data_IF_650291427978
#
_entry.id   IF_650291427978
#
_cell.length_a   1.000
_cell.length_b   1.000
_cell.length_c   1.000
_cell.angle_alpha   90.00
_cell.angle_beta   90.00
_cell.angle_gamma   90.00
#
_symmetry.space_group_name_H-M   'P 1'
#
loop_
_entity.id
_entity.type
_entity.pdbx_description
1 polymer ?
#
# COMPACT_ATOMS: atom_id res chain seq x y z
N UNK A 1 -9.18 -4.56 -31.24
CA UNK A 1 -8.85 -5.01 -29.91
C UNK A 1 -9.31 -4.18 -28.72
N UNK A 2 -9.72 -4.68 -27.70
CA UNK A 2 -9.47 -4.30 -26.21
C UNK A 2 -9.07 -4.72 -25.40
N UNK A 3 -8.65 -3.87 -24.04
CA UNK A 3 -7.12 -3.99 -23.64
C UNK A 3 -7.51 -5.27 -22.69
N UNK A 4 -9.28 -5.98 -22.35
CA UNK A 4 -9.28 -6.96 -22.11
C UNK A 4 -8.83 -8.61 -23.27
N UNK A 5 -9.54 -8.00 -24.24
CA UNK A 5 -8.89 -9.25 -25.70
C UNK A 5 -7.47 -8.85 -25.68
N UNK A 6 -6.58 -8.48 -25.21
CA UNK A 6 -5.10 -8.47 -25.39
C UNK A 6 -4.59 -9.58 -24.12
N UNK A 7 -5.16 -8.77 -23.33
CA UNK A 7 -5.13 -9.53 -21.67
C UNK A 7 -5.55 -11.22 -21.39
N UNK A 8 -6.62 -11.49 -22.40
CA UNK A 8 -7.09 -12.76 -23.10
C UNK A 8 -6.16 -13.66 -24.22
N UNK A 9 -5.60 -13.17 -25.10
CA UNK A 9 -4.37 -13.85 -25.58
C UNK A 9 -2.97 -13.56 -24.31
N UNK A 10 -2.74 -12.87 -23.65
CA UNK A 10 -1.27 -12.69 -23.77
C UNK A 10 -1.60 -13.97 -22.28
N UNK A 11 -2.77 -14.21 -21.14
CA UNK A 11 -3.21 -15.06 -20.24
C UNK A 11 -3.48 -16.22 -20.88
N UNK A 12 -4.03 -16.69 -22.05
CA UNK A 12 -4.49 -17.85 -22.42
C UNK A 12 -3.32 -18.65 -23.30
N UNK A 13 -3.27 -17.82 -24.48
CA UNK A 13 -2.80 -18.49 -25.49
C UNK A 13 -1.11 -18.33 -25.31
N UNK A 14 -0.64 -17.35 -24.83
CA UNK A 14 0.80 -17.14 -24.75
C UNK A 14 1.02 -17.77 -23.61
N UNK A 15 0.66 -17.09 -22.26
CA UNK A 15 1.34 -17.81 -20.87
C UNK A 15 0.55 -18.69 -20.60
N UNK A 16 -0.43 -19.41 -21.12
CA UNK A 16 -0.84 -20.27 -20.60
C UNK A 16 -1.07 -20.61 -19.20
N UNK A 17 -1.74 -19.43 -18.63
CA UNK A 17 -2.02 -19.42 -17.39
C UNK A 17 -2.81 -20.35 -16.29
N UNK A 18 -4.01 -20.60 -17.33
CA UNK A 18 -4.29 -22.19 -16.76
C UNK A 18 -3.69 -23.35 -16.05
N UNK A 19 -2.04 -23.75 -16.58
CA UNK A 19 -1.84 -24.43 -16.31
C UNK A 19 -1.20 -24.05 -15.18
N UNK A 20 -1.38 -22.99 -14.49
CA UNK A 20 -1.18 -23.32 -12.63
C UNK A 20 -2.09 -23.69 -12.24
N UNK A 21 -3.36 -24.04 -12.57
CA UNK A 21 -4.76 -24.65 -11.25
C UNK A 21 -3.80 -26.03 -11.30
N UNK A 22 -2.62 -26.57 -12.28
CA UNK A 22 -2.05 -28.02 -11.52
C UNK A 22 -1.38 -27.74 -10.11
N UNK A 23 -1.06 -26.51 -9.68
CA UNK A 23 -0.49 -26.51 -8.51
C UNK A 23 -1.41 -26.74 -7.04
N UNK A 24 -0.67 -27.47 -6.79
CA UNK A 24 -1.60 -27.65 -5.61
C UNK A 24 -2.65 -25.99 -5.23
N UNK A 25 -1.28 -25.06 -4.66
CA UNK A 25 -1.77 -23.93 -4.06
C UNK A 25 -3.15 -23.14 -5.35
N UNK A 26 -3.38 -23.59 -6.58
CA UNK A 26 -4.25 -22.85 -7.24
C UNK A 26 -5.24 -24.10 -7.76
N UNK A 27 -5.13 -25.15 -6.99
CA UNK A 27 -5.74 -26.12 -7.48
C UNK A 27 -7.50 -26.33 -7.78
N UNK A 28 -8.11 -24.89 -6.61
CA UNK A 28 -9.31 -24.54 -6.66
C UNK A 28 -9.55 -23.52 -7.98
N UNK A 29 -8.50 -23.34 -8.62
CA UNK A 29 -9.05 -22.18 -9.75
C UNK A 29 -9.11 -23.44 -10.96
N UNK A 30 -9.70 -22.58 -12.11
CA UNK A 30 -10.23 -22.75 -13.61
C UNK A 30 -9.75 -21.66 -14.08
N UNK A 31 -9.81 -21.80 -15.74
CA UNK A 31 -9.68 -20.82 -16.78
C UNK A 31 -11.41 -20.04 -16.41
N UNK A 32 -12.75 -20.12 -15.90
CA UNK A 32 -13.41 -19.73 -15.81
C UNK A 32 -13.35 -18.89 -14.23
N UNK A 33 -12.75 -19.68 -13.34
CA UNK A 33 -12.15 -18.84 -12.09
C UNK A 33 -11.91 -17.12 -12.67
N UNK A 34 -10.96 -17.46 -13.39
CA UNK A 34 -10.09 -16.46 -13.63
C UNK A 34 -10.43 -15.53 -14.70
N UNK A 35 -11.30 -15.46 -15.81
CA UNK A 35 -12.03 -14.84 -16.11
C UNK A 35 -12.98 -14.18 -15.21
N UNK A 36 -13.63 -14.53 -14.62
CA UNK A 36 -14.60 -14.24 -13.74
C UNK A 36 -13.88 -13.00 -13.12
N UNK A 37 -13.19 -13.23 -12.61
CA UNK A 37 -12.15 -12.22 -11.89
C UNK A 37 -11.99 -11.15 -12.53
N UNK A 38 -11.71 -11.13 -13.67
CA UNK A 38 -11.01 -10.02 -14.57
C UNK A 38 -12.26 -9.63 -15.30
N UNK A 39 -13.51 -10.30 -15.43
CA UNK A 39 -14.61 -9.52 -15.98
C UNK A 39 -15.19 -8.88 -14.48
N UNK A 40 -15.06 -9.15 -13.34
CA UNK A 40 -15.42 -8.52 -12.05
C UNK A 40 -14.43 -6.92 -12.32
N UNK A 41 -12.86 -7.06 -12.08
CA UNK A 41 -12.32 -5.42 -12.29
C UNK A 41 -12.04 -4.60 -13.51
N UNK A 42 -12.96 -5.58 -14.80
CA UNK A 42 -13.16 -4.79 -15.87
C UNK A 42 -14.23 -3.98 -15.57
N UNK A 43 -15.33 -4.90 -15.46
CA UNK A 43 -16.65 -4.15 -14.68
C UNK A 43 -16.12 -2.96 -13.99
N UNK A 44 -15.67 -2.99 -12.93
CA UNK A 44 -15.02 -1.42 -12.05
C UNK A 44 -14.43 -0.59 -12.57
N UNK A 45 -13.72 -1.29 -13.84
CA UNK A 45 -12.54 -0.32 -14.12
C UNK A 45 -13.25 0.42 -14.94
N UNK A 46 -15.13 0.08 -15.52
CA UNK A 46 -15.67 0.90 -16.43
C UNK A 46 -16.65 1.78 -15.73
N UNK A 47 -17.15 1.00 -14.55
CA UNK A 47 -18.35 2.04 -13.64
C UNK A 47 -17.73 2.87 -13.13
N UNK A 48 -16.13 2.74 -12.15
CA UNK A 48 -15.95 3.42 -11.04
C UNK A 48 -14.55 4.92 -11.18
N UNK A 49 -13.78 4.19 -12.14
CA UNK A 49 -12.56 4.42 -12.59
C UNK A 49 -12.60 5.19 -13.71
N UNK A 50 -13.03 5.20 -14.80
CA UNK A 50 -12.66 5.42 -16.10
C UNK A 50 -13.72 6.58 -16.27
N UNK A 51 -14.79 6.69 -15.68
CA UNK A 51 -15.78 7.39 -16.01
C UNK A 51 -15.54 9.01 -15.24
N UNK A 52 -14.67 8.68 -13.72
CA UNK A 52 -14.12 9.71 -12.84
C UNK A 52 -13.02 10.14 -13.17
N UNK A 53 -12.08 9.32 -13.80
CA UNK A 53 -10.57 10.03 -14.05
C UNK A 53 -10.15 11.18 -14.29
N UNK A 54 -11.15 12.10 -15.24
CA UNK A 54 -11.24 13.39 -15.85
C UNK A 54 -11.50 14.49 -14.52
N UNK A 55 -12.36 13.87 -13.75
CA UNK A 55 -12.57 14.54 -12.53
C UNK A 55 -12.03 14.28 -11.35
N UNK A 56 -11.02 13.23 -10.83
CA UNK A 56 -10.08 13.59 -10.04
C UNK A 56 -8.94 13.89 -10.28
N UNK A 57 -8.63 14.12 -11.86
CA UNK A 57 -7.09 14.86 -12.25
C UNK A 57 -7.75 16.71 -12.63
N UNK A 58 -8.67 16.93 -12.22
CA UNK A 58 -9.37 18.32 -12.26
C UNK A 58 -9.62 18.49 -10.93
N UNK A 59 -9.50 17.68 -9.73
CA UNK A 59 -10.08 17.76 -8.35
C UNK A 59 -8.86 17.47 -7.84
N UNK A 60 -7.63 18.06 -7.85
CA UNK A 60 -6.42 17.44 -6.86
C UNK A 60 -6.94 17.43 -5.47
N UNK A 61 -5.92 16.53 -5.01
CA UNK A 61 -6.23 16.29 -3.42
C UNK A 61 -5.66 18.06 -2.86
N UNK A 62 -6.85 18.27 -1.84
CA UNK A 62 -6.03 19.09 -1.07
C UNK A 62 -5.99 19.04 0.31
N UNK A 63 -4.83 19.37 1.08
CA UNK A 63 -4.70 19.78 2.34
C UNK A 63 -5.57 20.85 3.46
N UNK A 64 -6.55 20.72 4.13
CA UNK A 64 -6.76 22.00 4.59
C UNK A 64 -6.46 22.35 6.23
N UNK A 65 -5.51 21.46 6.38
CA UNK A 65 -4.51 22.36 7.83
C UNK A 65 -4.80 21.03 8.83
N UNK A 66 -5.82 20.36 8.29
CA UNK A 66 -6.35 19.07 9.24
C UNK A 66 -6.24 17.34 8.53
N UNK A 67 -6.78 17.28 7.20
CA UNK A 67 -6.68 15.98 6.84
C UNK A 67 -7.09 16.61 5.00
N UNK A 68 -6.26 15.48 4.40
CA UNK A 68 -6.83 15.22 2.73
C UNK A 68 -7.93 15.43 2.45
N UNK A 69 -8.98 15.99 1.49
CA UNK A 69 -9.55 16.25 1.12
C UNK A 69 -10.02 15.77 -0.31
N UNK A 70 -10.36 14.37 -0.47
CA UNK A 70 -10.47 13.96 -1.84
C UNK A 70 -11.97 14.14 -2.73
N UNK A 71 -11.81 13.77 -3.60
CA UNK A 71 -13.05 14.00 -4.45
C UNK A 71 -13.77 12.43 -3.82
N UNK A 72 -15.50 12.26 -3.98
CA UNK A 72 -16.26 11.33 -3.13
C UNK A 72 -16.14 10.31 -4.17
N UNK A 73 -16.01 10.23 -5.61
CA UNK A 73 -15.71 9.29 -6.30
C UNK A 73 -14.36 8.32 -6.15
N UNK A 74 -13.47 8.85 -5.41
CA UNK A 74 -12.32 7.91 -5.26
C UNK A 74 -12.75 7.14 -3.59
N UNK A 75 -13.31 7.34 -2.93
CA UNK A 75 -14.73 7.46 -2.00
C UNK A 75 -14.65 5.89 -2.45
N UNK A 76 -15.91 6.11 -3.38
CA UNK A 76 -16.90 4.94 -3.35
C UNK A 76 -15.80 3.82 -4.68
N UNK A 77 -14.87 4.78 -5.58
CA UNK A 77 -13.92 3.42 -5.92
C UNK A 77 -13.37 2.79 -5.08
N UNK A 78 -13.01 3.53 -3.73
CA UNK A 78 -11.91 2.35 -3.09
C UNK A 78 -12.70 1.62 -2.48
N UNK A 79 -14.20 1.66 -1.78
CA UNK A 79 -14.82 1.14 -1.52
C UNK A 79 -15.23 -0.42 -2.14
N UNK A 80 -15.77 -0.17 -3.68
CA UNK A 80 -15.84 -0.95 -4.26
C UNK A 80 -14.94 -2.14 -4.81
N UNK A 81 -13.54 -1.48 -4.68
CA UNK A 81 -12.22 -2.31 -5.16
C UNK A 81 -12.37 -3.27 -3.36
N UNK A 82 -12.42 -2.53 -2.54
CA UNK A 82 -12.19 -3.20 -1.13
C UNK A 82 -13.27 -4.87 -1.29
N UNK A 83 -14.38 -4.19 -1.29
CA UNK A 83 -15.16 -5.24 -1.27
C UNK A 83 -15.39 -6.67 -2.60
N UNK A 84 -14.18 -6.05 -3.45
CA UNK A 84 -14.22 -7.75 -3.79
C UNK A 84 -13.06 -8.29 -3.76
N UNK A 85 -12.72 -7.98 -2.53
CA UNK A 85 -11.26 -8.85 -1.97
C UNK A 85 -9.59 -8.91 -2.64
N UNK A 86 -9.97 -8.38 -3.42
CA UNK A 86 -8.61 -8.27 -4.18
C UNK A 86 -7.38 -7.63 -3.17
N UNK A 87 -7.38 -6.68 -2.24
CA UNK A 87 -6.53 -6.64 -1.74
C UNK A 87 -5.63 -8.08 -1.61
N UNK A 88 -6.65 -8.73 -0.51
CA UNK A 88 -5.75 -10.38 -0.69
C UNK A 88 -5.79 -11.33 -1.37
N UNK A 89 -6.37 -11.40 -2.95
CA UNK A 89 -6.49 -11.98 -3.88
C UNK A 89 -5.37 -13.01 -3.80
N UNK A 90 -4.06 -13.05 -3.88
CA UNK A 90 -3.03 -14.14 -3.95
C UNK A 90 -2.84 -14.48 -2.57
N UNK A 91 -3.11 -14.20 -1.79
CA UNK A 91 -3.21 -15.27 -0.04
C UNK A 91 -3.97 -16.15 0.07
N UNK A 92 -3.41 -16.59 1.12
CA UNK A 92 -4.20 -17.74 1.89
C UNK A 92 -5.67 -17.78 1.95
N UNK A 93 -6.49 -18.36 2.56
CA UNK A 93 -8.11 -18.13 2.60
C UNK A 93 -7.53 -17.81 4.33
N UNK A 94 -6.50 -18.15 5.01
CA UNK A 94 -5.98 -17.70 6.35
C UNK A 94 -6.11 -16.28 6.64
N UNK A 95 -5.50 -15.40 5.55
CA UNK A 95 -5.27 -14.38 5.10
C UNK A 95 -6.65 -13.12 4.43
N UNK A 96 -7.59 -14.16 4.48
CA UNK A 96 -8.59 -13.59 3.37
C UNK A 96 -8.52 -13.76 2.10
N UNK A 97 -7.83 -14.69 1.32
CA UNK A 97 -7.32 -14.42 0.34
C UNK A 97 -8.42 -16.01 -0.40
N UNK A 98 -7.76 -15.74 -1.92
CA UNK A 98 -8.36 -16.31 -3.18
C UNK A 98 -7.00 -17.14 -3.10
N UNK A 99 -6.41 -17.61 -2.93
CA UNK A 99 -4.94 -17.99 -3.70
C UNK A 99 -4.63 -17.44 -4.78
N UNK A 100 -5.09 -16.36 -5.44
CA UNK A 100 -5.12 -16.44 -6.87
C UNK A 100 -3.39 -16.04 -7.49
N UNK A 101 -3.37 -16.99 -8.68
CA UNK A 101 -1.96 -16.57 -8.99
C UNK A 101 -1.92 -15.26 -9.40
N UNK A 102 -0.72 -14.86 -9.15
CA UNK A 102 -0.26 -13.23 -9.35
C UNK A 102 -0.38 -12.68 -10.79
N UNK A 103 0.13 -13.40 -11.75
CA UNK A 103 0.12 -13.49 -13.02
C UNK A 103 -1.45 -12.50 -13.26
N UNK A 104 -2.64 -13.21 -12.51
CA UNK A 104 -4.11 -13.29 -12.96
C UNK A 104 -4.48 -11.58 -11.93
N UNK A 105 -4.29 -11.47 -10.84
CA UNK A 105 -3.90 -10.30 -9.38
C UNK A 105 -3.36 -9.32 -10.80
N UNK A 106 -1.91 -9.24 -11.00
CA UNK A 106 -1.23 -8.25 -12.05
C UNK A 106 -2.32 -7.80 -13.54
N UNK A 107 -3.12 -8.85 -14.34
CA UNK A 107 -4.04 -8.16 -15.33
C UNK A 107 -4.75 -7.85 -14.97
N UNK A 108 -5.77 -7.72 -13.53
CA UNK A 108 -6.82 -7.17 -13.06
C UNK A 108 -6.41 -5.93 -12.69
N UNK A 109 -4.90 -5.98 -11.83
CA UNK A 109 -4.53 -4.65 -11.44
C UNK A 109 -4.38 -3.05 -12.83
N UNK A 110 -4.10 -3.91 -13.89
CA UNK A 110 -3.70 -3.40 -15.63
C UNK A 110 -5.11 -2.72 -15.56
N UNK A 111 -6.56 -3.57 -15.96
CA UNK A 111 -7.43 -2.92 -16.51
C UNK A 111 -7.64 -1.92 -15.53
N UNK A 112 -7.85 -1.94 -14.12
CA UNK A 112 -7.65 -0.59 -13.35
C UNK A 112 -6.83 0.56 -13.34
N UNK A 113 -5.61 0.26 -13.44
CA UNK A 113 -4.39 1.50 -13.64
C UNK A 113 -4.81 1.94 -15.44
N UNK A 114 -5.11 1.18 -16.05
CA UNK A 114 -5.41 1.95 -17.37
C UNK A 114 -6.38 2.85 -17.14
N UNK A 115 -7.62 2.52 -16.29
CA UNK A 115 -8.73 3.11 -16.60
C UNK A 115 -8.96 4.51 -15.44
N UNK A 116 -8.28 4.52 -14.42
CA UNK A 116 -7.34 5.48 -13.24
C UNK A 116 -6.10 5.33 -12.46
N UNK A 117 -5.19 5.64 -12.88
CA UNK A 117 -3.88 5.28 -12.08
C UNK A 117 -3.90 6.21 -11.05
N UNK A 118 -4.74 7.14 -11.30
CA UNK A 118 -5.12 8.09 -9.78
C UNK A 118 -5.73 7.24 -8.53
N UNK A 119 -6.85 6.89 -8.85
CA UNK A 119 -8.01 5.92 -8.08
C UNK A 119 -7.12 4.70 -7.73
N UNK A 120 -5.97 4.31 -8.78
CA UNK A 120 -6.43 3.10 -8.63
C UNK A 120 -4.28 2.31 -7.43
N UNK A 121 -4.50 3.27 -6.39
CA UNK A 121 -3.08 3.30 -5.30
C UNK A 121 -2.67 1.98 -4.34
N UNK A 122 -4.07 1.31 -4.62
CA UNK A 122 -4.30 0.03 -3.86
C UNK A 122 -2.94 -0.48 -3.76
N UNK A 123 -2.29 -0.93 -4.76
CA UNK A 123 -1.07 -1.99 -4.94
C UNK A 123 0.16 -1.25 -3.85
N UNK A 124 0.18 0.10 -3.35
CA UNK A 124 1.21 0.33 -2.39
C UNK A 124 0.24 -0.70 -1.07
N UNK A 125 -0.51 -0.39 -0.74
CA UNK A 125 -1.39 -1.14 0.62
C UNK A 125 -0.70 -3.04 0.21
N UNK A 126 -0.85 -3.09 -0.40
CA UNK A 126 -0.38 -5.07 -1.12
C UNK A 126 1.34 -5.26 -0.70
N UNK A 127 1.60 -4.07 -1.77
CA UNK A 127 3.54 -4.45 -1.37
C UNK A 127 3.16 -4.36 0.05
N UNK A 128 2.98 -3.44 0.86
CA UNK A 128 3.34 -3.07 2.85
C UNK A 128 2.57 -4.34 2.87
N UNK A 129 1.71 -5.35 2.76
CA UNK A 129 1.54 -5.75 3.72
C UNK A 129 1.79 -7.38 3.25
N UNK A 130 2.66 -7.82 2.04
CA UNK A 130 3.42 -8.82 1.56
C UNK A 130 4.49 -8.38 2.18
N UNK A 131 5.37 -7.37 2.52
CA UNK A 131 6.39 -6.93 3.11
C UNK A 131 5.91 -7.45 4.50
N UNK A 132 5.48 -7.01 4.89
CA UNK A 132 4.94 -7.63 6.79
C UNK A 132 4.91 -9.27 6.82
N UNK A 133 4.36 -9.68 6.10
CA UNK A 133 4.43 -11.12 5.78
C UNK A 133 5.68 -11.77 5.80
N UNK A 134 6.58 -10.80 5.00
CA UNK A 134 7.69 -11.62 4.88
C UNK A 134 8.88 -11.33 6.16
N UNK A 135 8.51 -10.33 6.85
CA UNK A 135 9.84 -10.08 7.57
C UNK A 135 9.29 -9.23 8.56
N UNK A 136 7.68 -9.24 9.06
CA UNK A 136 6.99 -9.21 10.38
C UNK A 136 7.35 -9.93 11.40
N UNK A 137 6.86 -10.10 12.68
CA UNK A 137 6.69 -10.88 13.60
C UNK A 137 5.14 -11.44 13.64
N UNK A 138 5.13 -12.27 13.88
CA UNK A 138 3.58 -12.90 13.42
C UNK A 138 2.51 -11.63 14.49
N UNK A 139 3.08 -11.35 15.55
CA UNK A 139 2.04 -10.32 15.82
C UNK A 139 2.04 -8.92 14.74
N UNK A 140 2.88 -8.40 14.26
CA UNK A 140 3.05 -7.53 13.59
C UNK A 140 2.16 -7.96 12.12
N UNK A 141 2.28 -9.06 11.92
CA UNK A 141 1.75 -9.76 10.73
C UNK A 141 -0.19 -9.46 11.03
N UNK A 142 0.00 -10.12 11.97
CA UNK A 142 -1.77 -10.40 12.80
C UNK A 142 -2.21 -8.74 12.74
N UNK A 143 -1.50 -7.80 13.43
CA UNK A 143 -2.38 -6.76 13.99
C UNK A 143 -2.53 -5.43 12.54
N UNK A 144 -1.32 -5.81 11.33
CA UNK A 144 -1.08 -4.54 10.37
C UNK A 144 -1.51 -5.05 9.20
N UNK A 145 -0.57 -6.04 8.91
CA UNK A 145 -1.02 -6.59 6.94
C UNK A 145 -2.45 -7.58 7.50
N UNK A 146 -3.26 -8.21 8.60
CA UNK A 146 -4.45 -8.39 8.35
C UNK A 146 -5.30 -7.46 7.79
N UNK A 147 -5.09 -6.29 8.98
CA UNK A 147 -5.97 -5.17 8.21
C UNK A 147 -5.70 -4.25 6.79
N UNK A 148 -4.94 -4.23 6.66
CA UNK A 148 -4.36 -4.47 5.58
C UNK A 148 -4.90 -4.79 3.75
N UNK A 149 -4.99 -6.04 4.23
CA UNK A 149 -5.76 -7.16 3.15
C UNK A 149 -7.06 -6.69 3.33
N UNK A 150 -7.66 -6.96 4.50
CA UNK A 150 -9.31 -6.50 5.01
C UNK A 150 -9.83 -4.71 4.08
N UNK A 151 -8.62 -4.02 3.74
CA UNK A 151 -9.08 -2.89 3.09
C UNK A 151 -9.54 -1.91 4.67
N UNK A 152 -9.24 -1.94 5.57
CA UNK A 152 -9.85 -1.59 7.03
C UNK A 152 -8.61 -0.19 6.82
N UNK A 153 -7.52 -0.49 6.74
CA UNK A 153 -5.63 0.13 6.53
C UNK A 153 -6.03 0.01 5.32
N UNK A 154 -4.92 1.55 5.12
CA UNK A 154 -3.63 1.36 3.98
C UNK A 154 -2.03 1.41 3.84
N UNK A 155 -1.45 1.29 3.64
CA UNK A 155 -0.21 0.69 3.23
C UNK A 155 0.89 2.00 2.48
N UNK A 156 2.04 2.21 3.30
CA UNK A 156 2.44 3.55 1.97
C UNK A 156 4.34 2.93 2.64
N UNK A 157 4.84 2.99 1.38
CA UNK A 157 6.37 3.14 1.38
C UNK A 157 7.34 4.25 1.85
N UNK A 158 7.56 4.89 2.76
CA UNK A 158 8.31 5.92 3.28
C UNK A 158 10.12 5.66 2.90
N UNK A 159 10.49 6.21 1.52
CA UNK A 159 12.01 5.96 1.30
C UNK A 159 12.56 7.28 0.99
N UNK A 160 11.69 8.28 0.47
CA UNK A 160 12.13 9.21 -0.57
C UNK A 160 12.68 10.69 1.00
N UNK A 161 13.97 11.13 0.58
CA UNK A 161 13.69 12.16 1.55
C UNK A 161 14.24 13.74 0.59
N UNK A 162 14.14 15.13 1.10
CA UNK A 162 14.82 15.86 -0.02
C UNK A 162 15.87 15.82 -0.72
N UNK A 163 16.53 15.72 -0.31
CA UNK A 163 18.29 15.22 -0.83
C UNK A 163 18.23 13.90 -1.30
N UNK A 164 17.30 13.03 -0.69
CA UNK A 164 17.93 11.31 -1.14
C UNK A 164 16.71 10.64 -1.60
N UNK A 165 16.48 10.23 -2.98
CA UNK A 165 15.53 8.98 -3.81
C UNK A 165 16.44 8.09 -4.38
N UNK A 166 16.93 7.76 -5.81
CA UNK A 166 17.78 6.39 -5.77
C UNK A 166 19.05 6.50 -4.98
N UNK A 167 19.63 7.35 -4.51
CA UNK A 167 20.58 7.35 -3.76
C UNK A 167 19.92 7.32 -2.15
N UNK A 168 19.47 6.02 -2.00
CA UNK A 168 18.69 6.00 -0.56
C UNK A 168 20.39 5.68 0.51
N UNK A 169 21.72 5.39 0.65
CA UNK A 169 22.42 5.81 0.99
C UNK A 169 22.60 6.89 1.91
N UNK A 170 22.09 7.94 1.17
CA UNK A 170 22.09 9.46 1.83
C UNK A 170 21.04 9.59 2.69
N UNK A 171 19.94 9.01 3.02
CA UNK A 171 18.85 9.53 3.99
C UNK A 171 19.28 9.39 5.39
N UNK A 172 18.71 10.52 5.82
CA UNK A 172 19.04 11.00 7.33
C UNK A 172 18.18 11.29 8.60
N UNK A 173 16.84 10.16 8.24
CA UNK A 173 15.88 10.52 8.93
C UNK A 173 16.70 9.36 10.20
N UNK A 174 16.24 9.41 11.18
CA UNK A 174 17.39 8.74 12.56
C UNK A 174 16.15 8.42 13.31
N UNK A 175 16.11 7.01 13.99
CA UNK A 175 15.21 6.45 15.09
C UNK A 175 16.04 6.11 16.15
N UNK A 176 15.43 6.89 17.37
CA UNK A 176 16.39 6.72 18.51
C UNK A 176 15.09 5.50 19.45
N UNK A 177 15.72 4.86 20.16
CA UNK A 177 15.26 4.11 21.45
C UNK A 177 14.08 4.87 22.09
N UNK A 178 12.72 4.71 22.61
CA UNK A 178 11.92 5.62 22.95
C UNK A 178 12.16 4.50 24.37
N UNK A 179 12.74 5.42 25.40
CA UNK A 179 12.65 5.25 26.84
C UNK A 179 13.55 3.97 27.07
N UNK A 180 13.90 3.47 28.28
CA UNK A 180 14.71 2.46 28.63
C UNK A 180 13.85 1.52 28.45
N UNK A 181 12.44 0.74 28.38
CA UNK A 181 11.57 -0.02 28.01
C UNK A 181 11.19 0.01 26.69
N UNK A 182 12.09 0.21 25.74
CA UNK A 182 12.05 -0.23 24.22
C UNK A 182 11.54 -1.34 23.69
N UNK A 183 12.44 -2.21 24.09
CA UNK A 183 12.40 -3.27 23.56
C UNK A 183 10.84 -4.30 24.47
N UNK A 184 10.33 -3.75 25.28
CA UNK A 184 9.34 -4.34 25.73
C UNK A 184 7.96 -4.64 25.31
N UNK A 185 7.90 -4.05 23.76
CA UNK A 185 6.60 -3.65 23.61
C UNK A 185 6.21 -4.74 22.64
N UNK A 186 4.84 -5.44 22.93
CA UNK A 186 4.55 -6.80 22.22
C UNK A 186 4.49 -6.15 20.54
N UNK A 187 4.49 -5.16 20.02
CA UNK A 187 4.68 -5.42 18.32
C UNK A 187 6.24 -4.68 17.63
N UNK A 188 6.86 -5.26 18.72
CA UNK A 188 8.25 -5.11 18.52
C UNK A 188 8.95 -3.33 19.46
N UNK A 189 9.84 -3.52 19.34
CA UNK A 189 11.04 -2.39 19.56
C UNK A 189 10.40 -0.76 19.38
N UNK A 190 9.82 -0.24 20.22
CA UNK A 190 9.57 1.42 20.03
C UNK A 190 10.95 2.12 19.92
N UNK A 191 10.73 2.89 18.94
CA UNK A 191 11.51 4.05 18.40
C UNK A 191 11.28 5.28 18.08
N UNK A 192 11.38 6.53 18.27
CA UNK A 192 10.83 7.65 17.87
C UNK A 192 12.14 8.47 16.91
N UNK A 193 10.96 8.75 15.71
CA UNK A 193 11.73 8.65 14.33
C UNK A 193 11.66 9.91 14.27
N UNK A 194 12.86 10.79 13.71
CA UNK A 194 12.81 12.51 13.43
C UNK A 194 13.45 12.33 12.19
N UNK A 195 12.80 12.91 11.48
CA UNK A 195 13.67 12.99 10.05
C UNK A 195 12.24 14.03 8.94
N UNK A 196 12.42 13.58 7.98
CA UNK A 196 11.72 14.40 7.26
C UNK A 196 11.16 13.16 5.69
N UNK A 197 10.33 12.76 5.07
CA UNK A 197 10.23 12.01 4.22
C UNK A 197 9.12 13.22 3.05
N UNK A 198 9.45 12.81 1.63
CA UNK A 198 9.08 13.49 0.42
C UNK A 198 8.61 12.63 -0.50
N UNK A 199 7.64 13.03 -1.48
CA UNK A 199 6.92 12.32 -2.63
C UNK A 199 6.43 10.60 -1.82
N UNK A 200 5.52 11.10 -1.11
CA UNK A 200 5.33 9.33 -0.49
C UNK A 200 3.66 9.57 -1.00
N UNK A 201 3.58 8.40 -2.05
CA UNK A 201 2.26 8.11 -2.77
C UNK A 201 1.05 8.03 -1.56
N UNK A 202 -0.02 8.16 -1.45
CA UNK A 202 -1.15 7.79 -0.30
C UNK A 202 -0.95 8.04 0.81
N UNK A 203 0.39 9.22 1.20
CA UNK A 203 1.10 9.00 2.61
C UNK A 203 -0.08 10.01 3.49
N UNK A 204 -1.25 10.27 3.23
CA UNK A 204 -2.37 10.91 3.66
C UNK A 204 -3.40 10.91 3.43
N UNK A 205 -4.58 10.21 3.66
CA UNK A 205 -5.98 10.16 3.48
C UNK A 205 -6.90 9.87 4.73
N UNK A 206 -8.39 10.26 3.95
CA UNK A 206 -9.48 9.73 4.87
C UNK A 206 -10.34 8.30 4.13
N UNK A 207 -9.53 7.76 3.48
CA UNK A 207 -10.35 6.67 2.66
C UNK A 207 -9.73 5.26 3.58
N UNK A 208 -9.11 5.27 4.60
CA UNK A 208 -9.10 3.95 5.57
C UNK A 208 -9.39 4.92 7.09
N UNK A 209 -9.67 3.82 7.86
CA UNK A 209 -9.35 4.23 9.80
C UNK A 209 -7.87 4.68 9.45
N UNK A 210 -7.19 4.16 9.20
CA UNK A 210 -5.35 4.02 9.74
C UNK A 210 -4.27 4.18 8.06
N UNK A 211 -3.33 4.54 8.27
CA UNK A 211 -2.59 4.27 7.05
C UNK A 211 -1.08 3.75 8.15
N UNK A 212 -0.46 2.46 7.88
CA UNK A 212 0.54 2.05 8.12
C UNK A 212 1.63 2.58 7.15
N UNK A 213 2.82 3.51 7.62
CA UNK A 213 3.63 4.14 6.77
C UNK A 213 4.71 2.95 6.88
N UNK A 214 5.46 1.96 6.40
CA UNK A 214 6.78 1.76 6.21
C UNK A 214 8.02 2.67 5.94
N UNK A 215 8.39 3.27 7.01
CA UNK A 215 9.68 4.23 7.10
C UNK A 215 11.00 4.01 7.26
N UNK A 216 11.94 4.16 6.17
CA UNK A 216 13.73 4.03 6.12
C UNK A 216 14.07 4.90 7.10
N UNK A 217 14.90 4.49 8.19
CA UNK A 217 15.91 5.56 8.80
C UNK A 217 17.15 4.84 9.07
N UNK A 218 17.66 5.42 10.18
CA UNK A 218 18.82 4.86 10.51
C UNK A 218 18.96 4.82 11.92
N UNK A 219 19.11 4.29 13.10
CA UNK A 219 19.85 3.85 14.29
C UNK A 219 21.10 4.38 14.58
N UNK A 220 21.69 5.80 15.34
CA UNK A 220 22.51 6.04 15.77
C UNK A 220 23.58 5.09 16.36
N UNK A 221 24.83 5.23 15.58
CA UNK A 221 25.81 4.40 16.91
C UNK A 221 25.85 5.16 18.57
N UNK A 222 26.90 4.54 19.62
CA UNK A 222 26.66 4.95 20.67
C UNK A 222 27.42 6.56 20.51
N UNK A 223 28.18 7.22 19.70
CA UNK A 223 28.64 8.12 19.29
C UNK A 223 27.77 9.09 18.46
N UNK A 224 26.82 8.53 18.42
CA UNK A 224 25.34 9.82 17.79
C UNK A 224 25.57 9.80 16.15
N UNK A 225 26.69 9.37 15.65
CA UNK A 225 26.82 9.26 13.98
C UNK A 225 25.77 7.94 13.81
N UNK A 226 25.59 8.73 12.35
CA UNK A 226 24.74 7.01 11.24
C UNK A 226 25.62 6.61 10.56
N UNK A 227 25.29 5.38 10.84
CA UNK A 227 26.44 4.21 9.50
C UNK A 227 26.21 4.74 8.33
N UNK A 228 26.95 5.01 7.26
CA UNK A 228 27.52 5.36 6.13
C UNK A 228 27.01 4.48 5.17
N UNK A 229 26.30 4.59 4.21
CA UNK A 229 25.50 3.60 2.56
C UNK A 229 24.52 3.06 3.37
N UNK A 230 23.58 2.23 2.61
CA UNK A 230 22.89 1.30 2.84
C UNK A 230 22.47 0.36 3.88
N UNK A 231 23.92 0.42 4.58
CA UNK A 231 24.14 -1.02 5.79
C UNK A 231 23.54 -0.49 6.92
N UNK A 232 23.65 0.91 7.09
CA UNK A 232 22.75 1.26 8.53
C UNK A 232 21.06 1.37 8.20
N UNK A 233 20.60 1.54 6.91
CA UNK A 233 19.31 1.82 6.96
C UNK A 233 18.38 0.44 7.53
N UNK A 234 17.37 0.76 8.60
CA UNK A 234 16.23 -0.36 9.04
C UNK A 234 15.26 0.15 8.49
N UNK A 235 14.09 -0.44 8.75
CA UNK A 235 12.35 -0.40 8.29
C UNK A 235 11.69 -0.47 9.72
N UNK A 236 10.88 0.23 9.73
CA UNK A 236 9.87 0.84 10.61
C UNK A 236 8.98 0.99 10.38
N UNK A 237 7.75 0.75 11.17
CA UNK A 237 6.39 0.27 11.29
C UNK A 237 5.74 1.60 11.71
N UNK A 238 5.42 2.52 11.40
CA UNK A 238 4.62 3.58 12.04
C UNK A 238 3.81 4.02 11.53
N UNK A 239 2.22 3.83 11.88
CA UNK A 239 0.90 4.29 12.17
C UNK A 239 0.72 5.37 12.23
N UNK A 240 0.04 5.88 10.74
CA UNK A 240 -1.00 7.19 11.16
C UNK A 240 -1.61 7.60 12.75
N UNK A 241 -2.30 6.49 12.88
CA UNK A 241 -2.65 6.72 14.47
C UNK A 241 -2.22 5.07 15.33
N UNK A 242 -1.58 5.55 16.51
CA UNK A 242 -1.15 4.70 17.49
C UNK A 242 -1.97 3.64 17.96
N UNK A 243 -1.43 2.05 17.46
CA UNK A 243 -2.62 1.06 18.16
C UNK A 243 -1.62 0.31 19.38
N UNK A 244 -2.74 -0.70 19.81
CA UNK A 244 -2.63 -1.61 20.91
C UNK A 244 -2.17 -3.10 20.38
N UNK A 245 -1.68 -3.77 21.14
CA UNK A 245 -1.00 -5.09 20.63
C UNK A 245 -2.21 -5.94 19.96
N UNK A 246 -3.12 -5.68 20.19
CA UNK A 246 -5.07 -6.12 19.76
C UNK A 246 -5.50 -5.28 18.60
N UNK A 247 -4.90 -4.43 17.76
CA UNK A 247 -4.90 -3.52 16.40
C UNK A 247 -6.26 -2.51 17.17
N UNK A 248 -6.51 -2.24 18.40
CA UNK A 248 -7.73 -1.18 18.41
C UNK A 248 -6.29 0.29 18.02
N UNK A 249 -7.32 1.20 17.81
CA UNK A 249 -6.68 2.49 17.57
C UNK A 249 -6.77 3.57 19.10
N UNK A 250 -5.33 3.95 19.33
CA UNK A 250 -5.26 4.19 20.88
C UNK A 250 -5.20 5.76 20.90
N UNK A 251 -4.70 6.27 19.55
CA UNK A 251 -4.79 7.72 19.44
C UNK A 251 -4.22 8.14 17.95
N UNK A 252 -3.62 9.61 18.10
CA UNK A 252 -2.97 9.92 16.86
C UNK A 252 -1.63 10.12 16.93
N UNK A 253 -0.74 9.33 16.09
CA UNK A 253 0.75 9.28 16.27
C UNK A 253 1.50 10.75 15.81
N UNK A 254 2.80 10.86 16.19
CA UNK A 254 3.36 12.27 15.98
C UNK A 254 3.52 12.31 14.38
N UNK A 255 2.93 12.14 13.85
CA UNK A 255 3.04 12.20 11.83
C UNK A 255 2.12 13.34 11.67
N UNK A 256 3.11 14.20 11.39
CA UNK A 256 2.24 15.57 10.90
C UNK A 256 2.72 15.89 9.05
N UNK A 257 1.63 15.78 7.99
CA UNK A 257 1.42 16.11 7.03
C UNK A 257 2.05 17.61 6.83
N UNK A 258 3.28 18.06 6.57
CA UNK A 258 3.58 19.17 5.95
C UNK A 258 3.22 20.15 4.91
N UNK A 259 2.62 19.56 3.78
CA UNK A 259 1.53 19.60 2.60
C UNK A 259 1.56 18.72 1.58
N UNK A 260 1.18 18.94 0.40
CA UNK A 260 0.98 18.37 -0.51
C UNK A 260 1.84 18.48 -1.61
N UNK A 261 2.66 17.54 -2.60
CA UNK A 261 2.98 17.78 -3.90
C UNK A 261 1.99 18.05 -4.97
N UNK A 262 2.21 18.96 -5.91
CA UNK A 262 1.34 19.26 -7.00
C UNK A 262 2.07 18.20 -8.16
N UNK A 263 1.36 17.36 -8.86
CA UNK A 263 2.01 16.34 -10.20
C UNK A 263 1.50 17.05 -11.39
N UNK A 264 2.52 16.97 -11.94
CA UNK A 264 2.48 16.84 -13.77
C UNK A 264 1.66 16.17 -14.20
N UNK A 265 1.49 15.11 -13.78
CA UNK A 265 -0.28 13.67 -13.93
C UNK A 265 -0.18 12.74 -13.07
N UNK A 266 -0.90 12.43 -13.02
CA UNK A 266 -1.54 10.77 -11.69
C UNK A 266 -1.82 12.30 -10.49
N UNK A 267 -3.02 13.53 -10.73
CA UNK A 267 -2.75 14.32 -9.65
C UNK A 267 -3.65 14.34 -9.07
N UNK A 268 -4.64 13.29 -8.84
CA UNK A 268 -5.79 12.61 -8.20
C UNK A 268 -5.10 11.62 -7.07
N UNK A 269 -3.81 11.31 -7.14
CA UNK A 269 -3.33 10.74 -6.60
C UNK A 269 -2.38 11.85 -5.42
N UNK A 270 -3.07 11.55 -4.01
CA UNK A 270 -2.30 11.59 -3.12
C UNK A 270 -0.45 11.65 -3.23
N UNK A 271 0.24 12.87 -2.69
CA UNK A 271 1.87 12.88 -2.66
C UNK A 271 1.96 14.23 -2.09
N UNK A 272 2.58 13.26 -0.81
CA UNK A 272 2.59 14.21 0.56
C UNK A 272 4.17 14.73 0.62
N UNK A 273 4.25 15.73 1.41
CA UNK A 273 5.69 16.07 1.74
C UNK A 273 5.89 15.78 3.25
#
# INVERSE_FOLDING_TARGET
VSLRDTLAYLLDDWLQSSQLCQRDRHAEHSRETFEAVLDICDRLAREKYAPYNRLVDQQEPRFDGERVILPQATHEAHQAYVATGMLAAAQTQEWGGMQLPFTIESAANVLLGCASVSISAHMLTVANANLLLAHGSPKQQEVFARHEFSGRWAGTMCLSEPQAGSSLSDISTRAEPDGQDFEADPLGPRYRLHGHKMWISNGDHELTDNIVHLVLAKIPGPDGSLTPGVRGISLFIVPKHCVDAEGHITGRNDVALAGLNHKCGWRGTVNTL
#
